data_IF_328396782208
#
_entry.id   IF_328396782208
#
_cell.length_a   1.000
_cell.length_b   1.000
_cell.length_c   1.000
_cell.angle_alpha   90.00
_cell.angle_beta   90.00
_cell.angle_gamma   90.00
#
_symmetry.space_group_name_H-M   'P 1'
#
loop_
_entity.id
_entity.type
_entity.pdbx_description
1 polymer ?
#
# COMPACT_ATOMS: atom_id res chain seq x y z
N UNK A 1 29.10 -2.84 -22.18
CA UNK A 1 27.92 -1.79 -22.56
C UNK A 1 27.98 -1.47 -20.75
N UNK A 2 28.07 -0.25 -19.87
CA UNK A 2 27.83 0.01 -18.58
C UNK A 2 26.57 0.36 -18.48
N UNK A 3 26.35 0.15 -16.98
CA UNK A 3 25.15 0.49 -16.62
C UNK A 3 25.24 0.68 -14.69
N UNK A 4 23.75 1.77 -14.13
CA UNK A 4 23.92 2.04 -12.98
C UNK A 4 22.96 1.10 -12.37
N UNK A 5 23.20 1.19 -11.08
CA UNK A 5 21.82 0.85 -10.32
C UNK A 5 21.15 1.65 -9.97
N UNK A 6 19.42 1.41 -10.39
CA UNK A 6 18.30 2.15 -9.90
C UNK A 6 17.64 1.57 -9.10
N UNK A 7 16.40 1.88 -8.65
CA UNK A 7 15.61 1.41 -7.48
C UNK A 7 14.40 1.37 -7.95
N UNK A 8 13.69 0.46 -7.92
CA UNK A 8 11.93 -0.08 -8.90
C UNK A 8 11.24 0.24 -7.57
N UNK A 9 10.35 1.23 -7.56
CA UNK A 9 8.73 1.07 -7.43
C UNK A 9 7.30 0.51 -7.82
N UNK A 10 6.78 0.13 -6.91
CA UNK A 10 5.64 -0.58 -7.77
C UNK A 10 4.34 0.40 -8.24
N UNK A 11 3.40 0.32 -9.16
CA UNK A 11 2.38 0.88 -9.94
C UNK A 11 1.75 1.74 -8.84
N UNK A 12 1.81 2.01 -7.21
CA UNK A 12 1.62 2.55 -6.14
C UNK A 12 2.18 3.61 -5.57
N UNK A 13 3.84 3.57 -6.14
CA UNK A 13 5.55 4.32 -5.72
C UNK A 13 5.84 3.25 -4.38
N UNK A 14 5.31 1.93 -3.80
CA UNK A 14 6.12 1.28 -3.14
C UNK A 14 7.61 0.93 -3.96
N UNK A 15 8.57 0.72 -2.96
CA UNK A 15 10.08 0.63 -3.46
C UNK A 15 9.74 -1.05 -3.29
N UNK A 16 10.21 -1.94 -4.14
CA UNK A 16 10.47 -3.45 -4.94
C UNK A 16 11.97 -3.88 -4.79
N UNK A 17 12.45 -3.38 -5.14
CA UNK A 17 14.17 -3.96 -5.34
C UNK A 17 15.00 -2.99 -6.00
N UNK A 18 16.77 -3.03 -5.94
CA UNK A 18 17.07 -2.66 -6.49
C UNK A 18 17.41 -3.02 -7.96
N UNK A 19 17.15 -2.87 -9.41
CA UNK A 19 17.62 -3.37 -10.57
C UNK A 19 18.95 -2.71 -11.21
N UNK A 20 19.59 -2.99 -12.75
CA UNK A 20 20.65 -2.54 -13.44
C UNK A 20 19.28 -1.21 -14.83
N UNK A 21 19.95 -0.06 -14.97
CA UNK A 21 19.47 0.53 -15.82
C UNK A 21 21.08 0.21 -16.87
N UNK A 22 20.64 0.10 -18.12
CA UNK A 22 21.56 -0.18 -19.22
C UNK A 22 21.84 0.96 -19.91
N UNK A 23 23.67 1.35 -20.16
CA UNK A 23 23.51 2.66 -21.32
C UNK A 23 22.72 2.23 -22.17
N UNK A 24 22.53 3.68 -22.85
CA UNK A 24 21.92 3.74 -24.41
C UNK A 24 22.56 3.37 -25.24
N UNK A 25 22.97 2.36 -26.69
CA UNK A 25 23.83 2.61 -27.59
C UNK A 25 24.74 3.52 -27.87
N UNK A 26 23.83 4.51 -28.67
CA UNK A 26 23.73 5.62 -29.04
C UNK A 26 23.84 6.99 -28.71
N UNK A 27 23.87 6.78 -27.36
CA UNK A 27 23.59 8.50 -26.50
C UNK A 27 24.85 7.92 -24.78
N UNK A 28 26.12 8.00 -25.39
CA UNK A 28 27.07 7.43 -24.01
C UNK A 28 26.73 8.21 -22.85
N UNK A 29 26.24 7.88 -21.66
CA UNK A 29 25.92 8.93 -20.74
C UNK A 29 24.84 8.48 -20.37
N UNK A 30 23.79 8.35 -21.46
CA UNK A 30 22.21 8.19 -20.88
C UNK A 30 21.95 6.92 -20.46
N UNK A 31 20.85 6.52 -19.64
CA UNK A 31 20.57 5.18 -19.31
C UNK A 31 19.11 4.74 -19.52
N UNK A 32 19.33 3.97 -19.47
CA UNK A 32 17.56 2.98 -20.29
C UNK A 32 16.95 3.21 -18.79
N UNK A 33 16.75 3.79 -17.61
CA UNK A 33 15.87 3.89 -16.60
C UNK A 33 14.31 3.10 -16.88
N UNK A 34 14.05 2.26 -16.38
CA UNK A 34 12.85 1.70 -16.34
C UNK A 34 11.50 2.33 -15.82
N UNK A 35 10.61 2.31 -16.57
CA UNK A 35 9.44 2.91 -15.74
C UNK A 35 9.45 2.70 -14.38
N UNK A 36 8.88 3.93 -13.51
CA UNK A 36 8.64 3.62 -11.81
C UNK A 36 9.91 3.56 -10.85
N UNK A 37 11.62 3.73 -11.57
CA UNK A 37 12.75 3.16 -10.46
C UNK A 37 13.14 5.05 -11.14
N UNK A 38 13.88 5.07 -9.56
CA UNK A 38 14.83 6.27 -9.47
C UNK A 38 15.96 6.09 -9.53
N UNK A 39 16.60 7.32 -9.80
CA UNK A 39 18.35 6.59 -9.33
C UNK A 39 18.80 7.01 -8.15
N UNK A 40 18.42 7.66 -7.42
CA UNK A 40 18.54 7.85 -5.84
C UNK A 40 18.30 6.49 -4.81
N UNK A 41 19.11 5.97 -4.47
CA UNK A 41 18.48 4.96 -3.75
C UNK A 41 17.53 5.50 -2.69
N UNK A 42 16.74 4.56 -1.85
CA UNK A 42 15.46 4.62 -1.11
C UNK A 42 16.01 4.68 0.19
N UNK A 43 15.88 5.27 1.13
CA UNK A 43 15.93 5.69 2.69
C UNK A 43 16.37 4.16 3.17
N UNK A 44 16.86 3.88 3.96
CA UNK A 44 16.40 2.47 4.52
C UNK A 44 15.69 2.17 5.89
N UNK A 45 14.48 1.42 5.29
CA UNK A 45 13.53 1.29 6.14
C UNK A 45 13.49 0.70 7.38
N UNK A 46 12.86 0.93 8.77
CA UNK A 46 13.04 0.45 9.95
C UNK A 46 12.01 -0.86 9.57
N UNK A 47 11.33 -1.50 10.57
CA UNK A 47 10.47 -2.48 10.58
C UNK A 47 8.93 -1.60 10.89
N UNK A 48 8.14 -2.09 10.03
CA UNK A 48 6.91 -1.40 9.91
C UNK A 48 6.70 -0.08 9.16
N UNK A 49 7.72 -0.06 7.98
CA UNK A 49 7.57 1.25 7.38
C UNK A 49 8.35 0.69 5.99
N UNK A 50 7.89 1.63 5.21
CA UNK A 50 8.86 1.47 3.62
C UNK A 50 8.75 2.61 2.90
N UNK A 51 9.68 2.35 1.64
CA UNK A 51 9.99 3.56 1.07
C UNK A 51 9.28 3.89 -0.13
N UNK A 52 8.68 5.03 -0.29
CA UNK A 52 7.81 4.86 -1.19
C UNK A 52 7.87 6.38 -2.08
N UNK A 53 7.63 6.37 -3.01
CA UNK A 53 7.91 7.65 -4.01
C UNK A 53 6.88 8.86 -4.13
N UNK A 54 7.54 9.99 -3.79
CA UNK A 54 7.01 11.23 -3.91
C UNK A 54 7.52 12.44 -4.90
N UNK A 55 6.92 13.46 -5.01
CA UNK A 55 7.07 14.37 -5.59
C UNK A 55 8.44 14.56 -5.61
N UNK A 56 9.15 14.48 -4.50
CA UNK A 56 10.65 15.34 -3.84
C UNK A 56 11.40 13.57 -3.83
N UNK A 57 11.07 12.30 -4.38
CA UNK A 57 11.92 11.06 -4.25
C UNK A 57 11.40 10.86 -3.30
N UNK A 58 12.08 9.52 -2.72
CA UNK A 58 11.63 8.48 -1.84
C UNK A 58 11.13 9.35 -0.51
N UNK A 59 10.67 8.66 0.43
CA UNK A 59 10.18 9.03 1.62
C UNK A 59 9.73 7.70 2.29
N UNK A 60 9.82 7.58 3.64
CA UNK A 60 9.63 6.48 4.18
C UNK A 60 7.85 6.85 4.67
N UNK A 61 6.89 5.76 5.13
CA UNK A 61 5.88 5.81 5.28
C UNK A 61 5.97 4.74 6.01
N UNK A 62 4.26 4.87 6.93
CA UNK A 62 4.12 3.55 7.55
C UNK A 62 3.97 2.13 6.39
N UNK A 63 4.19 0.87 6.85
CA UNK A 63 3.59 -0.03 6.20
C UNK A 63 2.76 -1.32 6.73
N UNK A 64 1.32 -0.99 6.43
CA UNK A 64 0.04 -1.78 6.78
C UNK A 64 -0.28 -2.48 5.87
N UNK A 65 0.94 -3.16 4.77
CA UNK A 65 0.44 -3.89 3.60
C UNK A 65 0.20 -5.59 4.06
N UNK A 66 0.73 -5.84 5.10
CA UNK A 66 0.25 -6.53 5.84
C UNK A 66 -0.71 -7.22 6.81
N UNK A 67 -0.95 -5.81 7.05
CA UNK A 67 -2.48 -5.55 8.36
C UNK A 67 -3.57 -6.26 8.47
N UNK A 68 -4.03 -7.10 9.03
CA UNK A 68 -5.07 -7.29 9.19
C UNK A 68 -6.52 -6.21 9.49
N UNK A 69 -7.25 -5.66 8.64
CA UNK A 69 -7.75 -4.07 8.80
C UNK A 69 -9.15 -4.82 8.42
N UNK A 70 -10.26 -4.20 9.16
CA UNK A 70 -11.87 -4.43 8.98
C UNK A 70 -12.30 -3.11 9.11
N UNK A 71 -13.54 -3.15 7.89
CA UNK A 71 -14.42 -1.93 8.15
C UNK A 71 -15.77 -2.10 8.60
N UNK A 72 -16.39 -1.10 9.00
CA UNK A 72 -17.55 -1.42 9.33
C UNK A 72 -18.80 -1.65 7.70
N UNK A 73 -19.42 -2.92 7.84
CA UNK A 73 -20.28 -3.33 6.34
C UNK A 73 -21.93 -2.47 6.84
N UNK A 74 -21.89 -3.15 7.71
CA UNK A 74 -23.49 -2.72 8.61
C UNK A 74 -22.91 -2.31 10.18
N UNK A 75 -23.72 -0.77 10.39
CA UNK A 75 -24.04 -0.53 11.68
C UNK A 75 -24.90 -1.00 12.65
N UNK A 76 -24.74 -1.54 13.90
CA UNK A 76 -25.60 -1.78 15.13
C UNK A 76 -26.82 -0.99 14.84
N UNK A 77 -28.11 -2.03 15.08
CA UNK A 77 -29.18 -1.94 15.28
C UNK A 77 -30.13 -2.08 16.28
N UNK A 78 -30.42 -1.18 17.17
CA UNK A 78 -30.86 -1.68 18.54
C UNK A 78 -30.00 -3.01 19.26
N UNK A 79 -30.17 -4.06 19.83
CA UNK A 79 -29.23 -5.22 20.35
C UNK A 79 -28.68 -5.61 19.30
N UNK A 80 -28.76 -5.77 17.77
CA UNK A 80 -27.87 -6.34 17.37
C UNK A 80 -26.38 -5.73 17.30
N UNK A 81 -25.85 -6.54 16.86
CA UNK A 81 -24.09 -6.81 16.86
C UNK A 81 -23.81 -5.42 15.19
N UNK A 82 -22.97 -5.07 15.17
CA UNK A 82 -22.28 -4.03 14.11
C UNK A 82 -21.69 -5.46 13.30
N UNK A 83 -21.65 -5.33 11.85
CA UNK A 83 -21.23 -6.13 10.72
C UNK A 83 -19.98 -5.42 10.16
N UNK A 84 -18.95 -6.33 10.42
CA UNK A 84 -17.81 -6.09 9.54
C UNK A 84 -17.22 -7.15 8.90
N UNK A 85 -16.43 -6.26 7.73
CA UNK A 85 -15.93 -7.04 6.65
C UNK A 85 -14.23 -7.08 7.04
N UNK A 86 -13.11 -7.98 6.51
CA UNK A 86 -11.88 -7.94 6.48
C UNK A 86 -11.56 -7.21 4.64
N UNK A 87 -10.53 -6.10 5.19
CA UNK A 87 -10.12 -5.00 4.08
C UNK A 87 -8.96 -6.02 3.49
N UNK A 88 -9.23 -6.09 2.03
CA UNK A 88 -8.25 -6.46 1.34
C UNK A 88 -7.62 -5.13 0.77
N UNK A 89 -6.09 -4.88 1.29
CA UNK A 89 -5.11 -3.77 1.01
C UNK A 89 -5.30 -3.47 -0.71
N UNK A 90 -6.28 -2.68 -1.09
CA UNK A 90 -6.14 -1.71 -2.75
C UNK A 90 -7.46 -2.05 -3.24
N UNK A 91 -8.46 -3.09 -2.23
CA UNK A 91 -9.53 -2.96 -2.55
C UNK A 91 -10.39 -1.68 -2.80
N UNK A 92 -11.64 -1.51 -3.45
CA UNK A 92 -12.49 -0.47 -3.34
C UNK A 92 -13.92 -1.03 -2.77
N UNK A 93 -14.44 -0.43 -1.85
CA UNK A 93 -14.99 -0.62 -0.69
C UNK A 93 -16.00 0.38 -0.64
N UNK A 94 -17.37 0.28 -0.07
CA UNK A 94 -18.37 1.47 0.33
C UNK A 94 -19.02 2.19 1.70
N UNK A 95 -18.12 2.88 2.45
CA UNK A 95 -18.30 2.89 3.86
C UNK A 95 -19.65 3.58 4.06
N UNK A 96 -20.55 4.48 4.35
CA UNK A 96 -21.57 5.20 4.59
C UNK A 96 -21.85 5.96 3.27
N UNK A 97 -21.87 5.20 2.26
CA UNK A 97 -22.08 5.58 0.69
C UNK A 97 -20.90 6.07 0.20
N UNK A 98 -19.60 6.14 0.67
CA UNK A 98 -18.94 6.61 0.11
C UNK A 98 -17.73 5.52 -0.33
N UNK A 99 -17.36 5.73 -1.69
CA UNK A 99 -16.19 4.77 -1.93
C UNK A 99 -15.04 4.97 -1.52
N UNK A 100 -14.64 3.86 -1.23
CA UNK A 100 -12.96 4.32 0.09
C UNK A 100 -11.94 3.62 -0.83
N UNK A 101 -10.84 3.31 -0.42
CA UNK A 101 -9.53 2.56 -0.73
C UNK A 101 -8.55 3.10 -0.04
N UNK A 102 -8.01 2.45 0.34
CA UNK A 102 -6.50 2.44 1.14
C UNK A 102 -5.82 1.46 0.80
N UNK A 103 -4.17 1.92 0.00
CA UNK A 103 -3.52 1.16 -0.47
C UNK A 103 -1.95 0.45 1.08
N UNK A 104 -2.63 1.17 1.80
CA UNK A 104 -1.56 0.09 2.92
C UNK A 104 -0.47 1.12 3.69
N UNK A 105 -0.11 1.94 2.48
CA UNK A 105 1.01 3.27 3.18
C UNK A 105 0.32 4.29 3.96
N UNK A 106 1.35 4.51 4.79
CA UNK A 106 0.77 6.11 5.71
C UNK A 106 -0.55 5.33 6.66
N UNK A 107 -0.84 6.25 7.48
CA UNK A 107 -1.42 6.52 8.27
C UNK A 107 -2.73 5.43 8.25
N UNK A 108 -3.40 4.26 9.07
CA UNK A 108 -4.04 3.83 8.63
C UNK A 108 -5.54 4.74 8.83
N UNK A 109 -6.42 4.96 7.47
CA UNK A 109 -7.34 5.63 7.41
C UNK A 109 -8.93 5.12 8.99
N UNK A 110 -9.25 6.35 9.56
CA UNK A 110 -10.32 6.33 10.51
C UNK A 110 -11.36 5.08 10.24
N UNK A 111 -11.65 5.24 8.85
CA UNK A 111 -12.84 3.90 8.44
C UNK A 111 -12.04 2.37 9.11
N UNK A 112 -11.32 2.08 8.68
CA UNK A 112 -10.61 1.53 9.01
C UNK A 112 -9.97 1.09 10.42
N UNK A 113 -10.15 -0.36 10.84
CA UNK A 113 -9.81 -0.70 12.39
C UNK A 113 -8.83 -1.84 12.53
N UNK A 114 -7.79 -1.76 13.52
CA UNK A 114 -7.06 -3.39 13.15
C UNK A 114 -7.72 -3.86 14.55
N UNK A 115 -8.52 -3.92 14.74
CA UNK A 115 -9.69 -5.30 16.08
C UNK A 115 -10.97 -4.78 15.87
N UNK A 116 -11.43 -6.12 16.15
CA UNK A 116 -13.18 -5.89 16.11
C UNK A 116 -13.57 -5.55 17.44
N UNK A 117 -14.80 -4.38 17.49
CA UNK A 117 -14.90 -4.37 18.73
C UNK A 117 -15.91 -4.87 19.67
N UNK A 118 -16.09 -4.91 21.09
CA UNK A 118 -16.83 -6.20 21.56
C UNK A 118 -18.22 -6.12 20.85
N UNK A 119 -18.64 -5.56 20.68
CA UNK A 119 -20.33 -5.53 19.92
C UNK A 119 -20.13 -5.34 18.42
N UNK A 120 -19.11 -6.18 17.78
CA UNK A 120 -18.71 -6.28 16.38
C UNK A 120 -19.03 -8.02 16.15
N UNK A 121 -19.17 -8.16 15.31
CA UNK A 121 -19.20 -9.94 14.69
C UNK A 121 -18.43 -9.26 12.95
N UNK A 122 -17.50 -10.47 12.68
CA UNK A 122 -17.30 -10.27 11.39
C UNK A 122 -18.41 -11.32 10.45
N UNK A 123 -18.35 -10.41 9.12
CA UNK A 123 -18.85 -11.57 8.22
C UNK A 123 -18.77 -12.68 7.83
N UNK A 124 -19.24 -13.85 8.30
CA UNK A 124 -18.88 -15.27 7.54
C UNK A 124 -19.01 -15.69 6.42
N UNK A 125 -18.19 -15.70 5.43
CA UNK A 125 -19.03 -16.12 4.12
C UNK A 125 -19.85 -17.19 4.54
N UNK A 126 -21.40 -17.79 4.02
CA UNK A 126 -21.69 -18.91 3.80
C UNK A 126 -20.66 -19.64 2.93
N UNK A 127 -20.11 -20.70 3.64
CA UNK A 127 -19.70 -22.13 2.61
C UNK A 127 -20.52 -22.77 2.20
N UNK A 128 -21.23 -22.46 0.79
CA UNK A 128 -21.41 -23.48 -0.22
C UNK A 128 -20.99 -24.51 -0.61
#
# INVERSE_FOLDING_TARGET
MSSIIVYQADALGFFLYPTQAFELPLQPGDFNIPYGALIEEPPAASPGFVARTSESGWQLVEDHRQDRLFYELQPAAGDELAIFAEYTTGSQVVVDGQTLRYDGGGPVPAWLISQLPEKGRLLVPLLE
#
